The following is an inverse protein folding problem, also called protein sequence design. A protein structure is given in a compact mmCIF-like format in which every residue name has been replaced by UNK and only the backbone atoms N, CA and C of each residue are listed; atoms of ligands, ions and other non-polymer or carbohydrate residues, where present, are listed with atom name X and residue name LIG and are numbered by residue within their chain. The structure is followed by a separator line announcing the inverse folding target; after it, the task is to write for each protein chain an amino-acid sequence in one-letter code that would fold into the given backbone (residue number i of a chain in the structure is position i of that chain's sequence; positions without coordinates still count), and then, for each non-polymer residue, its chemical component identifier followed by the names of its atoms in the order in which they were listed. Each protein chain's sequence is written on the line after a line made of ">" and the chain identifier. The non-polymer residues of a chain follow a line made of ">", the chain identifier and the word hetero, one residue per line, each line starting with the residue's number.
data_IF_133050859429
#
_entry.id   IF_133050859429
#
_cell.length_a   1.000
_cell.length_b   1.000
_cell.length_c   1.000
_cell.angle_alpha   90.00
_cell.angle_beta   90.00
_cell.angle_gamma   90.00
#
_symmetry.space_group_name_H-M   'P 1'
#
loop_
_entity.id
_entity.type
_entity.pdbx_description
1 polymer ?
#
# COMPACT_ATOMS: atom_id res chain seq x y z
N UNK A 1 33.85 -14.11 -8.66
CA UNK A 1 33.84 -12.91 -8.03
C UNK A 1 32.94 -11.97 -8.45
N UNK A 2 32.42 -10.78 -7.88
CA UNK A 2 31.93 -9.98 -8.63
C UNK A 2 32.68 -9.23 -9.09
N UNK A 3 32.97 -8.62 -10.15
CA UNK A 3 33.98 -7.64 -11.08
C UNK A 3 34.01 -6.53 -10.71
N UNK A 4 35.94 -5.84 -10.25
CA UNK A 4 36.28 -5.10 -9.28
C UNK A 4 35.37 -3.64 -9.62
N UNK A 5 34.75 -3.66 -10.91
CA UNK A 5 33.43 -2.44 -11.32
C UNK A 5 32.53 -2.56 -10.27
N UNK A 6 31.83 -3.73 -10.14
CA UNK A 6 30.53 -3.29 -9.26
C UNK A 6 30.95 -3.09 -7.87
N UNK A 7 31.97 -3.61 -7.13
CA UNK A 7 31.95 -2.87 -5.59
C UNK A 7 32.34 -1.31 -5.74
N UNK A 8 32.99 -0.95 -6.50
CA UNK A 8 33.41 0.03 -6.58
C UNK A 8 31.93 1.21 -6.73
N UNK A 9 31.51 0.63 -7.93
CA UNK A 9 29.59 0.82 -8.30
C UNK A 9 28.96 1.08 -6.88
N UNK A 10 29.19 -0.46 -6.01
CA UNK A 10 28.28 -0.24 -4.60
C UNK A 10 28.61 0.91 -3.74
N UNK A 11 29.39 1.64 -3.66
CA UNK A 11 29.95 2.68 -2.62
C UNK A 11 29.52 3.64 -3.14
N UNK A 12 29.51 3.75 -4.76
CA UNK A 12 28.72 5.11 -5.41
C UNK A 12 27.16 5.45 -5.32
N UNK A 13 26.31 4.04 -4.67
CA UNK A 13 25.12 4.28 -5.04
C UNK A 13 24.38 4.75 -3.55
N UNK A 14 23.51 5.58 -3.71
CA UNK A 14 23.05 6.58 -2.83
C UNK A 14 22.19 5.81 -1.44
N UNK A 15 22.00 6.50 -0.62
CA UNK A 15 21.14 6.32 0.46
C UNK A 15 19.13 6.52 0.14
N UNK A 16 18.83 6.74 -1.07
CA UNK A 16 17.66 7.40 -1.54
C UNK A 16 16.67 6.29 -1.86
N UNK A 17 15.46 6.13 -2.03
CA UNK A 17 14.23 5.39 -2.13
C UNK A 17 14.66 5.34 -3.68
N UNK A 18 14.23 4.24 -4.44
CA UNK A 18 14.43 3.64 -5.95
C UNK A 18 14.48 2.18 -5.99
N UNK A 19 14.25 2.09 -7.56
CA UNK A 19 14.69 0.87 -8.20
C UNK A 19 15.53 0.58 -8.61
N UNK A 20 16.14 -1.05 -8.97
CA UNK A 20 17.43 -1.44 -9.39
C UNK A 20 17.07 -2.58 -10.10
N UNK A 21 17.80 -2.37 -11.08
CA UNK A 21 17.77 -3.53 -12.11
C UNK A 21 19.09 -4.51 -12.07
N UNK A 22 19.26 -5.84 -12.32
CA UNK A 22 20.29 -6.47 -12.60
C UNK A 22 20.41 -7.40 -13.76
N UNK A 23 21.50 -7.13 -14.37
CA UNK A 23 21.97 -7.57 -15.76
C UNK A 23 22.54 -8.55 -16.02
N UNK A 24 22.57 -9.10 -17.09
CA UNK A 24 24.03 -10.05 -17.45
C UNK A 24 25.35 -9.37 -18.39
N UNK A 25 26.31 -10.37 -18.98
CA UNK A 25 26.83 -9.45 -19.84
C UNK A 25 26.48 -9.09 -21.12
N UNK A 26 25.63 -9.45 -21.57
CA UNK A 26 24.53 -9.16 -22.80
C UNK A 26 23.31 -7.94 -22.40
N UNK A 27 23.25 -7.29 -21.07
CA UNK A 27 22.79 -6.09 -20.70
C UNK A 27 21.33 -6.93 -20.89
N UNK A 28 21.11 -7.88 -20.42
CA UNK A 28 19.89 -8.58 -20.14
C UNK A 28 19.26 -8.33 -19.13
N UNK A 29 18.16 -7.67 -18.82
CA UNK A 29 17.63 -7.70 -16.68
C UNK A 29 17.62 -8.55 -16.50
N UNK A 30 18.18 -9.46 -15.19
CA UNK A 30 18.17 -10.61 -14.94
C UNK A 30 16.48 -10.66 -13.68
N UNK A 31 17.05 -9.27 -13.15
CA UNK A 31 15.69 -9.04 -12.02
C UNK A 31 15.95 -7.74 -11.67
N UNK A 32 14.39 -7.45 -11.52
CA UNK A 32 14.07 -5.87 -11.24
C UNK A 32 13.63 -5.75 -10.28
N UNK A 33 14.05 -5.03 -8.53
CA UNK A 33 13.42 -4.88 -7.61
C UNK A 33 13.77 -3.22 -6.86
N UNK A 34 12.53 -3.10 -5.91
CA UNK A 34 12.88 -1.67 -5.33
C UNK A 34 14.00 -1.74 -3.81
N UNK A 35 14.06 -0.42 -3.18
CA UNK A 35 14.84 -0.34 -1.99
C UNK A 35 13.45 1.07 -1.25
N UNK A 36 13.76 0.81 -0.20
CA UNK A 36 13.40 2.13 0.39
C UNK A 36 14.57 3.02 0.55
N UNK A 37 16.09 2.40 0.58
CA UNK A 37 17.62 2.78 1.19
C UNK A 37 18.18 1.86 -0.56
N UNK A 38 18.53 2.34 -1.43
CA UNK A 38 19.35 1.90 -2.38
C UNK A 38 20.49 1.05 -1.68
N UNK A 39 21.58 1.41 -1.68
CA UNK A 39 22.81 1.60 -0.45
C UNK A 39 22.67 -0.06 -0.04
N UNK A 40 21.90 0.12 1.42
CA UNK A 40 21.61 -0.92 1.66
C UNK A 40 21.13 -2.14 1.09
N UNK A 41 20.42 -2.07 0.09
CA UNK A 41 19.58 -2.95 -0.31
C UNK A 41 20.21 -3.83 -1.48
N UNK A 42 21.40 -2.99 -1.80
CA UNK A 42 22.66 -3.50 -3.41
C UNK A 42 23.63 -3.96 -2.49
N UNK A 43 24.69 -3.44 -1.53
CA UNK A 43 25.33 -4.38 -0.66
C UNK A 43 24.77 -5.74 0.13
N UNK A 44 23.32 -6.14 0.28
CA UNK A 44 22.61 -7.00 0.87
C UNK A 44 22.49 -8.47 0.15
N UNK A 45 23.34 -8.27 -1.04
CA UNK A 45 23.43 -8.96 -1.75
C UNK A 45 24.60 -9.67 -2.58
N UNK A 46 26.02 -8.61 -2.00
CA UNK A 46 27.34 -9.12 -2.02
C UNK A 46 28.19 -9.20 -0.18
N UNK A 47 27.21 -9.22 0.43
CA UNK A 47 27.39 -9.55 1.80
C UNK A 47 27.06 -11.41 1.50
N UNK A 48 27.38 -11.80 3.06
CA UNK A 48 27.61 -13.09 3.26
C UNK A 48 26.18 -14.06 2.54
N UNK A 49 26.94 -14.92 1.44
CA UNK A 49 25.65 -16.06 0.43
C UNK A 49 25.29 -16.77 1.02
N UNK A 50 24.94 -17.50 2.47
CA UNK A 50 24.55 -18.44 2.70
C UNK A 50 23.27 -18.00 3.29
N UNK A 51 23.02 -16.51 3.32
CA UNK A 51 21.34 -16.24 3.79
C UNK A 51 20.52 -15.70 2.68
N UNK A 52 21.14 -15.84 1.15
CA UNK A 52 20.43 -15.38 0.53
C UNK A 52 19.82 -16.80 -0.54
N UNK A 53 18.24 -16.23 -0.87
CA UNK A 53 17.73 -17.38 -1.13
C UNK A 53 17.85 -17.86 -2.42
N UNK A 54 18.16 -19.46 -2.46
CA UNK A 54 18.51 -19.73 -3.80
C UNK A 54 18.07 -19.29 -4.97
N UNK A 55 17.29 -18.87 -5.16
CA UNK A 55 16.79 -18.38 -6.43
C UNK A 55 18.15 -16.98 -7.00
N UNK A 56 18.12 -15.92 -5.56
CA UNK A 56 18.95 -14.61 -6.16
C UNK A 56 20.17 -15.30 -5.99
N UNK A 57 20.51 -16.36 -5.22
CA UNK A 57 22.14 -17.12 -5.70
C UNK A 57 22.59 -17.75 -6.67
N UNK A 58 21.38 -18.05 -7.67
CA UNK A 58 21.65 -18.35 -8.70
C UNK A 58 21.60 -17.81 -9.64
N UNK A 59 20.75 -16.08 -9.44
CA UNK A 59 20.96 -14.89 -10.39
C UNK A 59 22.04 -14.50 -10.08
N UNK A 60 22.93 -14.10 -8.85
CA UNK A 60 23.68 -13.34 -9.17
C UNK A 60 25.30 -14.26 -9.86
N UNK A 61 24.85 -15.48 -10.10
CA UNK A 61 26.12 -16.19 -10.68
C UNK A 61 26.12 -15.57 -12.22
N UNK A 62 24.70 -15.00 -12.79
CA UNK A 62 24.65 -14.82 -14.12
C UNK A 62 24.72 -13.08 -14.02
N UNK A 63 25.18 -12.60 -12.54
CA UNK A 63 25.50 -10.95 -12.75
C UNK A 63 26.56 -10.44 -13.50
N UNK A 64 26.71 -9.36 -14.28
CA UNK A 64 27.47 -8.52 -15.08
C UNK A 64 27.50 -7.22 -14.27
N UNK A 65 26.39 -6.87 -14.36
CA UNK A 65 26.12 -5.28 -13.73
C UNK A 65 25.12 -4.75 -12.88
N UNK A 66 24.51 -3.77 -11.93
CA UNK A 66 23.41 -3.44 -12.06
C UNK A 66 23.39 -2.06 -12.11
N UNK A 67 22.06 -1.70 -12.35
CA UNK A 67 22.04 -0.25 -12.97
C UNK A 67 20.80 0.87 -11.33
N UNK A 68 20.54 1.38 -11.45
CA UNK A 68 19.47 2.34 -10.47
C UNK A 68 18.76 3.31 -10.85
N UNK A 69 17.86 3.79 -10.52
CA UNK A 69 16.72 5.01 -10.19
C UNK A 69 16.33 5.46 -9.18
N UNK A 70 16.97 6.28 -9.22
CA UNK A 70 15.97 7.04 -7.60
C UNK A 70 14.81 7.64 -8.38
N UNK A 71 14.11 7.67 -6.92
CA UNK A 71 12.95 8.00 -6.97
C UNK A 71 12.46 8.91 -5.78
N UNK A 72 11.57 9.98 -5.44
CA UNK A 72 11.30 10.84 -4.63
C UNK A 72 10.14 10.21 -3.05
N UNK A 73 9.89 8.91 -3.61
CA UNK A 73 9.62 8.11 -2.12
C UNK A 73 9.43 6.68 -2.43
N UNK A 74 9.64 6.17 -1.33
CA UNK A 74 9.49 4.35 -1.65
C UNK A 74 7.87 4.12 -2.14
N UNK A 75 6.86 4.78 -2.17
CA UNK A 75 5.64 4.52 -3.15
C UNK A 75 5.89 4.78 -4.30
N UNK A 76 6.85 5.78 -5.04
CA UNK A 76 6.99 5.96 -6.33
C UNK A 76 7.58 4.68 -6.43
N UNK A 77 8.78 4.27 -5.85
CA UNK A 77 9.66 3.39 -6.19
C UNK A 77 8.76 1.95 -6.44
N UNK A 78 7.50 1.43 -5.73
CA UNK A 78 6.45 0.44 -6.26
C UNK A 78 6.20 0.90 -7.77
N UNK A 79 5.73 2.02 -8.12
CA UNK A 79 4.87 2.22 -9.04
C UNK A 79 5.91 1.92 -10.09
N UNK A 80 7.00 2.24 -10.24
CA UNK A 80 8.01 2.32 -11.03
C UNK A 80 8.50 0.53 -10.87
N UNK A 81 9.15 -0.47 -10.21
CA UNK A 81 9.36 -1.09 -10.39
C UNK A 81 8.59 -1.95 -10.70
N UNK A 82 6.82 -1.98 -10.37
CA UNK A 82 5.81 -2.80 -11.60
C UNK A 82 5.84 -2.16 -12.58
N UNK A 83 5.98 -1.19 -13.07
CA UNK A 83 6.53 -1.18 -14.69
C UNK A 83 7.56 -1.69 -15.35
N UNK A 84 8.80 -1.58 -14.85
CA UNK A 84 9.78 -2.24 -15.28
C UNK A 84 9.29 -3.41 -15.05
N UNK A 85 9.06 -4.22 -14.12
CA UNK A 85 8.99 -5.59 -14.40
C UNK A 85 8.18 -5.84 -15.31
N UNK A 86 6.99 -5.46 -15.74
CA UNK A 86 5.99 -5.28 -17.15
C UNK A 86 6.90 -5.23 -18.15
N UNK A 87 7.76 -4.30 -18.11
CA UNK A 87 8.77 -4.25 -19.48
C UNK A 87 9.57 -5.13 -19.57
N UNK A 88 10.34 -5.02 -19.00
CA UNK A 88 11.54 -6.10 -19.00
C UNK A 88 11.01 -7.74 -19.05
N UNK A 89 10.08 -8.13 -18.47
CA UNK A 89 9.99 -9.65 -17.66
C UNK A 89 10.84 -10.48 -17.34
N UNK A 90 11.79 -9.97 -16.29
CA UNK A 90 13.38 -10.33 -16.14
C UNK A 90 12.89 -12.11 -15.35
N UNK A 91 13.22 -12.52 -16.00
CA UNK A 91 13.47 -14.23 -15.74
C UNK A 91 13.42 -14.25 -14.05
N UNK A 92 13.78 -14.06 -13.38
CA UNK A 92 14.35 -14.11 -12.19
C UNK A 92 13.24 -13.18 -11.10
N UNK A 93 12.07 -12.52 -11.30
CA UNK A 93 11.22 -12.20 -11.15
C UNK A 93 10.38 -13.22 -10.61
N UNK A 94 9.31 -13.19 -9.98
CA UNK A 94 8.37 -14.01 -9.84
C UNK A 94 6.69 -13.30 -9.30
N UNK A 95 6.80 -12.14 -9.35
CA UNK A 95 5.41 -11.54 -9.12
C UNK A 95 5.84 -10.29 -10.25
N UNK A 96 4.46 -10.02 -10.60
CA UNK A 96 4.38 -8.73 -11.16
C UNK A 96 4.48 -8.52 -12.83
N UNK A 97 4.74 -10.12 -12.87
CA UNK A 97 5.21 -10.55 -14.68
C UNK A 97 3.66 -10.28 -15.50
N UNK A 98 2.55 -10.71 -14.79
CA UNK A 98 1.42 -11.04 -14.89
C UNK A 98 0.71 -9.23 -15.10
N UNK A 99 -0.59 -9.35 -15.05
CA UNK A 99 -1.84 -7.78 -14.93
C UNK A 99 -1.29 -7.37 -13.60
N UNK A 100 -1.02 -8.21 -12.79
CA UNK A 100 -1.34 -7.56 -11.45
C UNK A 100 -0.74 -6.44 -10.96
N UNK A 101 -1.05 -5.42 -10.34
CA UNK A 101 -0.33 -4.45 -9.90
C UNK A 101 -0.66 -4.54 -8.12
N UNK A 102 0.35 -3.35 -7.83
CA UNK A 102 0.32 -3.03 -6.06
C UNK A 102 -1.08 -3.06 -6.12
N UNK A 103 -2.09 -3.02 -4.89
CA UNK A 103 -3.00 -2.93 -4.93
C UNK A 103 -3.91 -1.41 -3.60
N UNK A 104 -4.65 -0.82 -4.02
CA UNK A 104 -5.15 0.27 -3.50
C UNK A 104 -6.19 0.43 -2.69
N UNK A 105 -6.44 1.25 -1.35
CA UNK A 105 -7.70 1.40 -0.92
C UNK A 105 -8.62 2.34 -2.00
N UNK A 106 -9.73 2.00 -2.20
CA UNK A 106 -10.26 3.02 -2.90
C UNK A 106 -11.74 3.27 -2.78
N UNK A 107 -12.07 5.08 -2.43
CA UNK A 107 -13.24 5.35 -2.30
C UNK A 107 -14.04 6.20 -3.15
N UNK A 108 -15.34 5.83 -3.41
CA UNK A 108 -15.87 6.04 -4.28
C UNK A 108 -16.93 7.34 -3.92
N UNK A 109 -16.48 8.36 -4.04
CA UNK A 109 -16.94 9.49 -3.53
C UNK A 109 -18.35 9.88 -4.28
N UNK A 110 -18.44 9.45 -4.74
CA UNK A 110 -20.32 9.76 -5.93
C UNK A 110 -21.36 8.58 -5.73
N UNK A 111 -20.99 8.06 -4.67
CA UNK A 111 -21.64 7.32 -4.07
C UNK A 111 -22.47 8.01 -3.05
N UNK A 112 -23.44 7.33 -2.34
CA UNK A 112 -24.38 8.36 -1.32
C UNK A 112 -23.72 7.58 0.17
N UNK A 113 -22.95 6.58 -0.32
CA UNK A 113 -22.71 6.11 1.14
C UNK A 113 -21.63 5.02 0.62
N UNK A 114 -20.55 5.85 0.43
CA UNK A 114 -19.13 5.44 -0.17
C UNK A 114 -18.79 3.87 0.61
N UNK A 115 -18.02 3.13 -0.41
CA UNK A 115 -17.16 1.71 0.51
C UNK A 115 -15.95 2.69 0.74
N UNK A 116 -15.36 1.74 1.37
CA UNK A 116 -13.98 1.70 1.85
C UNK A 116 -13.59 0.10 1.21
N UNK A 117 -12.47 -0.30 0.20
CA UNK A 117 -12.44 -1.05 -0.35
C UNK A 117 -10.94 -1.26 -1.07
N UNK A 118 -10.62 -2.80 -1.59
CA UNK A 118 -9.24 -2.78 -1.89
C UNK A 118 -9.52 -2.92 -3.72
N UNK A 119 -8.61 -2.04 -4.22
CA UNK A 119 -8.66 -2.71 -5.79
C UNK A 119 -7.40 -2.79 -6.38
N UNK A 120 -7.05 -2.82 -7.11
CA UNK A 120 -5.71 -2.88 -8.17
C UNK A 120 -6.15 -2.22 -9.46
N UNK A 121 -7.21 -1.46 -9.82
CA UNK A 121 -7.18 -1.01 -10.94
C UNK A 121 -7.41 0.73 -10.38
N UNK A 122 -6.58 1.44 -11.04
CA UNK A 122 -6.78 2.88 -10.72
C UNK A 122 -7.54 3.55 -11.87
N UNK A 123 -8.32 4.45 -11.29
CA UNK A 123 -8.77 5.06 -12.85
C UNK A 123 -9.29 6.12 -12.43
N UNK A 124 -8.25 7.61 -13.36
CA UNK A 124 -8.13 8.78 -12.47
C UNK A 124 -9.41 9.67 -12.83
N UNK A 125 -10.44 8.80 -13.60
CA UNK A 125 -11.77 9.72 -14.54
C UNK A 125 -13.11 9.27 -13.93
N UNK A 126 -12.27 8.48 -12.99
CA UNK A 126 -14.13 8.09 -11.72
C UNK A 126 -14.09 8.97 -10.78
N UNK A 127 -13.63 9.84 -9.95
CA UNK A 127 -13.69 10.88 -9.24
C UNK A 127 -13.39 10.08 -7.78
N UNK A 128 -12.82 9.27 -7.76
CA UNK A 128 -12.93 8.31 -6.38
C UNK A 128 -11.55 8.60 -5.88
N UNK A 129 -11.23 8.35 -4.69
CA UNK A 129 -10.03 8.83 -4.10
C UNK A 129 -9.40 7.44 -3.76
N UNK A 130 -7.90 7.32 -3.95
CA UNK A 130 -6.99 6.40 -4.31
C UNK A 130 -5.95 6.37 -3.21
N UNK A 131 -6.05 5.29 -1.83
CA UNK A 131 -4.84 5.35 -1.34
C UNK A 131 -3.81 4.27 -1.88
N UNK A 132 -2.61 4.37 -1.62
CA UNK A 132 -1.52 3.71 -1.59
C UNK A 132 -0.53 3.96 -2.79
N UNK A 133 -0.07 3.05 -3.30
CA UNK A 133 -0.04 1.77 -3.86
C UNK A 133 0.95 1.07 -2.37
N UNK A 134 0.05 0.05 -1.80
CA UNK A 134 0.36 -0.78 -0.51
C UNK A 134 1.35 -1.81 -1.41
N UNK A 135 2.99 -2.36 -0.74
CA UNK A 135 3.28 -3.20 -1.18
C UNK A 135 2.57 -4.60 -1.30
N UNK A 136 1.84 -5.07 -0.47
CA UNK A 136 1.40 -6.55 -0.36
C UNK A 136 0.02 -5.93 0.30
N UNK A 137 -0.70 -7.55 -0.38
CA UNK A 137 -2.40 -7.22 -0.02
C UNK A 137 -2.63 -7.49 1.66
N UNK A 138 -1.75 -7.77 2.09
CA UNK A 138 -2.24 -8.18 3.69
C UNK A 138 -1.48 -6.95 4.20
N UNK A 139 -0.87 -5.88 3.72
CA UNK A 139 0.00 -4.25 4.08
C UNK A 139 -1.83 -4.10 3.87
N UNK A 140 -2.74 -3.57 3.06
CA UNK A 140 -3.33 -3.01 2.49
C UNK A 140 -5.03 -3.66 3.46
N UNK A 141 -4.95 -4.59 3.72
CA UNK A 141 -6.06 -5.53 4.62
C UNK A 141 -6.00 -5.04 6.07
N UNK A 142 -4.43 -5.19 6.25
CA UNK A 142 -4.29 -4.95 8.10
C UNK A 142 -4.42 -3.15 8.25
N UNK A 143 -4.09 -2.30 7.19
CA UNK A 143 -4.57 -0.57 7.13
C UNK A 143 -6.22 -0.85 6.88
N UNK A 144 -6.93 -1.32 6.12
CA UNK A 144 -8.05 -1.74 5.69
C UNK A 144 -8.83 -1.97 7.24
N UNK A 145 -8.32 -3.02 8.11
CA UNK A 145 -9.00 -3.07 8.95
C UNK A 145 -8.88 -2.49 10.48
N UNK A 146 -7.30 -1.83 10.46
CA UNK A 146 -7.58 -0.91 11.44
C UNK A 146 -8.45 0.73 11.41
N UNK A 147 -8.41 1.04 10.11
CA UNK A 147 -9.45 2.50 9.56
C UNK A 147 -10.35 2.11 9.77
N UNK A 148 -11.33 0.74 9.71
CA UNK A 148 -12.13 0.39 10.31
C UNK A 148 -12.93 0.47 11.34
N UNK A 149 -11.84 -0.56 12.41
CA UNK A 149 -11.94 0.05 13.85
C UNK A 149 -11.44 1.40 14.54
N UNK A 150 -11.46 2.55 13.81
CA UNK A 150 -11.05 3.83 14.27
C UNK A 150 -12.60 4.43 13.92
N UNK A 151 -13.25 4.18 12.53
CA UNK A 151 -13.78 4.89 11.68
C UNK A 151 -15.32 3.86 11.23
N UNK A 152 -16.19 3.90 11.63
CA UNK A 152 -17.15 3.07 11.76
C UNK A 152 -18.10 2.98 10.37
N UNK A 153 -17.20 2.76 9.20
CA UNK A 153 -18.05 2.63 7.71
C UNK A 153 -18.66 1.26 7.16
N UNK A 154 -19.63 1.58 6.40
CA UNK A 154 -19.77 -0.02 5.70
C UNK A 154 -18.81 -0.48 5.02
N UNK A 155 -19.09 -1.89 5.26
CA UNK A 155 -18.51 -2.85 4.41
C UNK A 155 -19.60 -3.52 3.45
N UNK A 156 -20.88 -3.50 3.55
CA UNK A 156 -21.70 -4.53 2.45
C UNK A 156 -21.68 -4.06 1.53
N UNK A 157 -21.82 -5.01 0.35
CA UNK A 157 -22.17 -4.66 -0.92
C UNK A 157 -23.43 -4.40 -1.35
N UNK A 158 -24.80 -4.80 -0.42
CA UNK A 158 -25.85 -4.29 -0.57
C UNK A 158 -26.26 -2.57 -0.75
N UNK A 159 -27.01 -2.44 -1.52
CA UNK A 159 -27.65 -1.61 -1.85
C UNK A 159 -28.39 -0.56 -0.44
N UNK A 160 -27.87 0.79 0.11
CA UNK A 160 -28.42 0.97 0.88
C UNK A 160 -29.53 1.93 0.94
N UNK A 161 -31.11 1.58 1.74
CA UNK A 161 -31.96 2.21 1.51
C UNK A 161 -32.63 2.83 2.71
N UNK A 162 -32.01 2.58 3.50
CA UNK A 162 -32.19 2.91 5.11
C UNK A 162 -33.57 2.33 6.15
N UNK A 163 -34.20 1.47 5.27
CA UNK A 163 -35.15 0.73 5.67
C UNK A 163 -35.63 -0.73 6.04
N UNK A 164 -34.01 -1.32 6.26
CA UNK A 164 -34.03 -2.40 6.69
C UNK A 164 -34.70 -2.61 8.44
N UNK A 165 -34.92 -3.94 8.48
CA UNK A 165 -35.42 -4.12 9.89
C UNK A 165 -34.54 -3.82 10.85
N UNK A 166 -33.36 -4.15 10.77
CA UNK A 166 -32.58 -4.82 11.70
C UNK A 166 -31.15 -4.83 10.97
N UNK A 167 -30.20 -3.87 11.96
CA UNK A 167 -28.68 -3.38 11.56
C UNK A 167 -28.28 -5.00 11.41
N UNK A 168 -26.78 -5.24 10.77
CA UNK A 168 -25.90 -6.44 10.95
C UNK A 168 -25.18 -6.30 12.38
N UNK A 169 -24.38 -7.78 12.51
CA UNK A 169 -23.19 -7.96 13.37
C UNK A 169 -22.12 -6.28 13.69
N UNK A 170 -21.89 -5.75 12.10
CA UNK A 170 -20.61 -4.84 12.17
C UNK A 170 -21.50 -3.39 12.92
N UNK A 171 -22.42 -3.46 12.86
CA UNK A 171 -23.03 -2.17 13.48
C UNK A 171 -23.20 -2.70 15.42
N UNK A 172 -23.21 -4.06 15.43
CA UNK A 172 -23.27 -4.57 16.88
C UNK A 172 -21.81 -4.43 17.96
N UNK A 173 -21.24 -4.90 16.55
CA UNK A 173 -19.56 -4.79 17.03
C UNK A 173 -18.78 -3.19 16.63
N UNK A 174 -19.61 -2.09 16.71
CA UNK A 174 -19.18 -0.99 16.25
C UNK A 174 -17.94 -0.56 15.10
N UNK A 175 -18.34 -1.27 13.97
CA UNK A 175 -17.38 -1.08 12.79
C UNK A 175 -18.56 -0.58 11.73
N UNK A 176 -19.39 -0.17 11.86
CA UNK A 176 -20.46 0.48 11.17
C UNK A 176 -21.68 1.45 12.10
N UNK A 177 -21.98 2.17 11.18
CA UNK A 177 -22.93 3.14 11.81
C UNK A 177 -24.50 3.05 11.59
N UNK A 178 -24.55 1.59 10.81
CA UNK A 178 -25.90 1.07 10.25
C UNK A 178 -26.56 2.13 9.09
N UNK A 179 -25.46 2.46 8.22
CA UNK A 179 -26.88 3.51 7.44
C UNK A 179 -27.92 2.66 6.91
N UNK A 180 -27.97 1.18 6.79
CA UNK A 180 -28.48 0.39 6.20
C UNK A 180 -30.42 0.41 6.88
N UNK A 181 -30.38 1.07 7.91
CA UNK A 181 -31.58 0.22 9.05
C UNK A 181 -32.00 1.90 9.04
N UNK A 182 -31.13 3.02 8.56
CA UNK A 182 -31.37 4.90 9.18
C UNK A 182 -30.73 5.45 9.96
N UNK A 183 -29.98 4.18 10.89
CA UNK A 183 -29.60 4.70 12.46
C UNK A 183 -28.67 5.94 11.72
N UNK A 184 -28.10 6.10 11.13
CA UNK A 184 -27.41 7.44 10.44
C UNK A 184 -27.71 8.02 9.26
N UNK A 185 -28.02 8.93 9.30
CA UNK A 185 -28.28 9.84 8.32
C UNK A 185 -27.04 9.62 7.28
N UNK A 186 -27.33 10.40 6.09
CA UNK A 186 -26.31 10.32 4.66
C UNK A 186 -25.42 11.39 4.89
N UNK A 187 -25.51 12.41 5.55
CA UNK A 187 -24.66 13.34 6.25
C UNK A 187 -24.01 12.92 7.36
N UNK A 188 -24.46 12.34 8.31
CA UNK A 188 -23.46 11.64 9.59
C UNK A 188 -22.21 10.18 8.94
N UNK A 189 -22.51 10.04 7.70
CA UNK A 189 -21.92 8.45 6.98
C UNK A 189 -21.24 9.33 6.76
N UNK A 190 -21.26 10.66 5.85
CA UNK A 190 -20.14 11.23 5.05
C UNK A 190 -19.52 12.18 6.09
N UNK A 191 -19.40 12.19 7.30
CA UNK A 191 -18.65 12.89 8.30
C UNK A 191 -17.70 11.84 8.12
N UNK A 192 -18.37 10.55 8.78
CA UNK A 192 -17.85 9.27 9.06
C UNK A 192 -16.46 9.17 7.75
N UNK A 193 -16.87 9.13 6.47
CA UNK A 193 -16.08 8.84 5.33
C UNK A 193 -15.20 10.00 5.10
N UNK A 194 -15.59 11.56 5.89
CA UNK A 194 -14.73 12.60 5.63
C UNK A 194 -13.00 12.60 6.33
N UNK A 195 -13.85 11.75 7.81
CA UNK A 195 -13.00 11.45 9.01
C UNK A 195 -11.72 10.23 8.30
N UNK A 196 -12.55 9.36 7.49
CA UNK A 196 -11.61 7.99 6.91
C UNK A 196 -10.38 8.87 5.87
N UNK A 197 -10.77 9.78 4.99
CA UNK A 197 -10.03 10.42 3.99
C UNK A 197 -8.97 11.04 4.82
N UNK A 198 -9.23 11.85 5.60
CA UNK A 198 -8.38 13.17 6.33
C UNK A 198 -7.52 12.31 6.78
N UNK A 199 -7.51 11.21 7.76
CA UNK A 199 -7.24 10.09 8.32
C UNK A 199 -5.88 9.52 7.34
N UNK A 200 -6.17 9.37 5.88
CA UNK A 200 -5.52 8.72 4.75
C UNK A 200 -4.39 9.59 4.14
N UNK A 201 -4.98 10.74 3.73
CA UNK A 201 -4.46 11.89 3.89
C UNK A 201 -3.05 12.05 4.47
N UNK A 202 -2.81 11.48 5.34
CA UNK A 202 -1.46 11.82 6.66
C UNK A 202 -2.04 13.52 7.33
N UNK A 203 -3.19 13.64 7.50
CA UNK A 203 -3.06 14.88 8.65
C UNK A 203 -3.16 13.78 9.67
N UNK A 204 -2.88 13.53 10.14
CA UNK A 204 -2.56 12.79 11.58
C UNK A 204 -2.83 13.49 13.04
N UNK A 205 -2.07 15.15 12.81
CA UNK A 205 -2.34 16.04 13.73
C UNK A 205 -3.87 16.00 14.28
N UNK A 206 -4.61 16.49 13.08
CA UNK A 206 -5.91 17.14 13.58
C UNK A 206 -7.00 15.54 13.88
N UNK A 207 -6.67 14.44 13.01
CA UNK A 207 -7.35 13.25 13.78
C UNK A 207 -7.31 12.24 15.21
N UNK A 208 -5.43 12.71 15.69
CA UNK A 208 -5.54 12.35 16.72
C UNK A 208 -6.13 13.29 18.09
N UNK A 209 -6.28 14.16 17.63
CA UNK A 209 -6.82 15.42 18.29
C UNK A 209 -7.86 15.48 18.55
N UNK A 210 -8.72 15.72 17.46
CA UNK A 210 -10.70 14.75 18.02
C UNK A 210 -10.35 13.38 18.15
N UNK A 211 -9.81 12.12 18.28
CA UNK A 211 -9.81 10.95 18.87
C UNK A 211 -9.53 11.17 20.50
N UNK A 212 -8.06 12.14 20.62
CA UNK A 212 -8.02 12.55 22.65
C UNK A 212 -9.38 12.85 22.79
N UNK A 213 -10.33 14.09 22.15
CA UNK A 213 -10.85 15.14 22.48
C UNK A 213 -12.04 13.82 22.87
N UNK A 214 -12.11 12.70 21.97
CA UNK A 214 -13.89 11.89 22.28
C UNK A 214 -12.93 10.98 23.25
N UNK A 215 -11.96 10.16 23.54
CA UNK A 215 -11.62 9.61 24.67
C UNK A 215 -12.12 10.22 25.96
N UNK A 216 -11.43 11.56 25.85
CA UNK A 216 -11.17 12.34 27.52
C UNK A 216 -12.84 12.47 27.36
N UNK A 217 -13.88 13.05 26.67
CA UNK A 217 -15.08 12.88 26.80
C UNK A 217 -16.16 12.00 27.08
N UNK A 218 -15.06 10.58 26.59
CA UNK A 218 -15.74 9.15 26.98
C UNK A 218 -15.62 8.73 28.37
N UNK A 219 -14.21 9.52 28.56
CA UNK A 219 -13.74 8.90 29.95
C UNK A 219 -14.97 9.94 30.71
N UNK A 220 -14.75 11.25 31.24
CA UNK A 220 -15.43 12.04 31.57
C UNK A 220 -16.76 11.56 31.82
N UNK A 221 -17.87 11.04 30.82
CA UNK A 221 -19.10 10.02 31.25
C UNK A 221 -18.63 8.77 31.41
N UNK A 222 -17.59 7.98 32.15
CA UNK A 222 -17.50 6.88 32.60
C UNK A 222 -17.87 5.81 31.48
N UNK A 223 -18.15 5.96 30.06
CA UNK A 223 -18.95 5.24 29.04
C UNK A 223 -17.39 4.41 28.73
N UNK A 224 -16.58 3.59 29.13
CA UNK A 224 -15.97 2.66 28.50
C UNK A 224 -15.92 1.93 27.74
#
# INVERSE_FOLDING_TARGET
>A
MPLPLVEQRLLATPESPGVYLMKDPRGTVLYVGKASVLRNRLRSYFGSRTNLPNKIRRMLGHLHDFEYIVTDSPAEALILENTLIKRYKPRYNARLKDDKTYPYLKIDLSEEFPRVYITRKVNNKDGARYFGPFATANTVRKTMDLVKRLFPYRSCTKNITGKDARPCLEYYINRCVAPCTGYASKEDYAKVIGQVVMFMDGDTAAVTDDLKTNMDQASEKLEF
#
